data_IF_631971998634
#
_entry.id   IF_631971998634
#
_cell.length_a   1.000
_cell.length_b   1.000
_cell.length_c   1.000
_cell.angle_alpha   90.00
_cell.angle_beta   90.00
_cell.angle_gamma   90.00
#
_symmetry.space_group_name_H-M   'P 1'
#
loop_
_entity.id
_entity.type
_entity.pdbx_description
1 polymer ?
#
# COMPACT_ATOMS: atom_id res chain seq x y z
N UNK A 1 6.16 -3.47 9.13
CA UNK A 1 4.99 -3.09 8.22
C UNK A 1 4.33 -4.26 8.14
N UNK A 2 2.78 -4.63 8.29
CA UNK A 2 2.26 -5.84 7.64
C UNK A 2 1.12 -5.39 6.80
N UNK A 3 0.41 -5.86 6.01
CA UNK A 3 -0.64 -5.95 4.91
C UNK A 3 -1.87 -5.28 6.22
N UNK A 4 -2.08 -6.36 7.02
CA UNK A 4 -2.83 -6.70 8.52
C UNK A 4 -3.04 -5.20 8.76
N UNK A 5 -1.98 -4.53 9.16
CA UNK A 5 -1.96 -3.33 9.80
C UNK A 5 -2.26 -1.84 8.73
N UNK A 6 -2.42 -2.08 7.32
CA UNK A 6 -2.38 -1.28 6.20
C UNK A 6 -4.22 -1.19 5.81
N UNK A 7 -4.60 -2.90 5.70
CA UNK A 7 -6.13 -3.06 5.93
C UNK A 7 -6.79 -2.43 6.87
N UNK A 8 -6.90 -2.68 8.37
CA UNK A 8 -7.26 -2.00 9.01
C UNK A 8 -7.81 -0.43 9.20
N UNK A 9 -6.57 -0.03 8.78
CA UNK A 9 -6.28 1.69 8.51
C UNK A 9 -7.68 2.04 7.79
N UNK A 10 -7.01 1.30 6.70
CA UNK A 10 -7.81 2.03 5.34
C UNK A 10 -9.57 1.59 5.66
N UNK A 11 -9.78 0.49 6.59
CA UNK A 11 -11.45 -0.28 6.57
C UNK A 11 -11.27 -1.21 5.51
N UNK A 12 -10.30 -1.88 4.76
CA UNK A 12 -10.59 -2.86 3.85
C UNK A 12 -10.06 -4.45 4.52
N UNK A 13 -10.54 -4.84 3.87
CA UNK A 13 -10.35 -6.46 4.38
C UNK A 13 -8.98 -6.81 3.15
N UNK A 14 -7.97 -7.43 3.87
CA UNK A 14 -6.84 -7.54 3.41
C UNK A 14 -7.11 -9.46 3.05
N UNK A 15 -6.97 -8.97 1.32
CA UNK A 15 -7.11 -10.49 0.09
C UNK A 15 -5.88 -10.85 0.18
N UNK A 16 -6.00 -12.24 0.00
CA UNK A 16 -4.61 -13.17 -0.05
C UNK A 16 -5.30 -14.03 -1.75
N UNK A 17 -4.22 -13.39 -2.39
CA UNK A 17 -4.61 -13.93 -4.25
C UNK A 17 -4.75 -15.38 -4.21
N UNK A 18 -6.00 -15.74 -3.90
CA UNK A 18 -6.17 -17.05 -4.16
C UNK A 18 -5.71 -17.96 -5.81
N UNK A 19 -5.69 -17.14 -7.05
CA UNK A 19 -5.27 -17.47 -8.36
C UNK A 19 -3.90 -18.23 -8.51
N UNK A 20 -3.05 -17.78 -7.18
CA UNK A 20 -1.69 -18.16 -7.05
C UNK A 20 -1.49 -19.19 -6.67
N UNK A 21 -1.77 -20.82 -6.47
CA UNK A 21 -1.20 -21.99 -6.05
C UNK A 21 -0.32 -21.46 -4.67
N UNK A 22 0.82 -21.04 -5.41
CA UNK A 22 2.22 -20.54 -4.37
C UNK A 22 1.85 -19.90 -3.07
N UNK A 23 0.54 -18.58 -3.43
CA UNK A 23 0.36 -17.65 -2.16
C UNK A 23 -0.40 -18.91 -1.38
N UNK A 24 -1.20 -19.36 -1.68
CA UNK A 24 -2.24 -20.22 -0.83
C UNK A 24 -1.11 -21.52 0.30
N UNK A 25 -0.36 -21.95 -1.03
CA UNK A 25 1.02 -22.90 0.08
C UNK A 25 2.04 -22.34 0.88
N UNK A 26 2.31 -20.43 0.42
CA UNK A 26 2.55 -19.79 1.55
C UNK A 26 2.20 -19.40 2.85
N UNK A 27 0.45 -19.23 2.87
CA UNK A 27 -0.40 -19.16 3.75
C UNK A 27 -0.48 -20.00 4.96
N UNK A 28 -0.70 -21.57 4.14
CA UNK A 28 -1.06 -22.06 4.97
C UNK A 28 0.12 -23.24 5.88
N UNK A 29 1.53 -23.17 4.89
CA UNK A 29 2.43 -23.76 5.53
C UNK A 29 3.72 -22.76 6.69
N UNK A 30 3.69 -21.78 6.02
CA UNK A 30 4.65 -20.55 6.80
C UNK A 30 3.95 -19.89 7.21
N UNK A 31 2.94 -19.14 7.04
CA UNK A 31 2.41 -18.22 7.37
C UNK A 31 1.04 -18.77 9.10
N UNK A 32 0.40 -19.54 8.49
CA UNK A 32 -0.47 -20.10 9.78
C UNK A 32 -0.17 -20.66 10.58
N UNK A 33 1.25 -21.39 10.29
CA UNK A 33 1.64 -22.18 11.86
C UNK A 33 2.15 -20.96 12.75
N UNK A 34 2.43 -19.71 12.44
CA UNK A 34 3.37 -18.69 13.36
C UNK A 34 2.08 -17.88 13.53
N UNK A 35 0.93 -17.56 12.78
CA UNK A 35 -0.54 -17.13 12.91
C UNK A 35 -1.44 -17.79 12.86
N UNK A 36 -1.81 -18.46 13.87
CA UNK A 36 -2.59 -19.37 13.98
C UNK A 36 -4.81 -19.16 13.81
N UNK A 37 -4.60 -17.54 14.10
CA UNK A 37 -5.45 -16.62 13.82
C UNK A 37 -5.80 -15.88 12.29
N UNK A 38 -5.03 -16.16 11.50
CA UNK A 38 -4.69 -15.24 10.11
C UNK A 38 -5.83 -15.43 9.50
N UNK A 39 -6.07 -16.41 9.29
CA UNK A 39 -7.13 -16.88 8.32
C UNK A 39 -8.47 -16.35 8.54
N UNK A 40 -8.69 -15.98 10.15
CA UNK A 40 -10.53 -15.22 10.14
C UNK A 40 -10.08 -13.53 10.16
N UNK A 41 -8.87 -13.06 9.61
CA UNK A 41 -8.39 -11.49 9.33
C UNK A 41 -8.18 -11.46 7.76
N UNK A 42 -8.52 -12.64 7.23
CA UNK A 42 -7.96 -12.56 5.86
C UNK A 42 -9.29 -13.47 4.76
N UNK A 43 -9.44 -12.48 3.84
CA UNK A 43 -10.60 -12.91 2.82
C UNK A 43 -10.14 -13.84 1.77
N UNK A 44 -9.84 -15.10 1.63
CA UNK A 44 -9.59 -15.98 0.56
C UNK A 44 -10.61 -15.39 -0.75
N UNK A 45 -9.95 -14.93 -2.01
CA UNK A 45 -11.18 -14.23 -2.95
C UNK A 45 -9.89 -14.60 -4.36
N UNK A 46 -10.72 -14.86 -5.43
CA UNK A 46 -10.30 -15.13 -6.76
C UNK A 46 -10.36 -13.79 -6.96
N UNK A 47 -8.93 -13.00 -6.97
CA UNK A 47 -8.99 -11.41 -7.02
C UNK A 47 -9.04 -11.50 -8.67
N UNK A 48 -9.68 -11.04 -9.41
CA UNK A 48 -8.72 -10.50 -10.65
C UNK A 48 -7.58 -9.33 -10.55
N UNK A 49 -6.99 -9.69 -11.15
CA UNK A 49 -5.73 -9.30 -10.74
C UNK A 49 -5.14 -8.83 -12.32
N UNK A 50 -5.47 -8.00 -12.39
CA UNK A 50 -4.73 -6.96 -13.90
C UNK A 50 -3.84 -6.53 -13.77
N UNK A 51 -2.68 -7.31 -14.42
CA UNK A 51 -1.51 -7.49 -14.53
C UNK A 51 -1.25 -6.23 -16.28
N UNK A 52 -0.70 -4.95 -15.41
CA UNK A 52 -0.66 -4.21 -17.01
C UNK A 52 0.41 -5.01 -18.02
N UNK A 53 0.34 -5.46 -19.37
CA UNK A 53 0.79 -6.04 -19.72
C UNK A 53 2.23 -6.45 -20.50
N UNK A 54 3.02 -4.67 -19.74
CA UNK A 54 4.18 -4.77 -19.81
C UNK A 54 4.69 -3.91 -18.83
N UNK A 55 5.74 -4.05 -18.42
CA UNK A 55 6.36 -3.15 -16.97
C UNK A 55 6.68 -1.49 -17.70
N UNK A 56 6.10 -1.10 -18.94
CA UNK A 56 6.24 -0.07 -18.98
C UNK A 56 5.85 1.09 -17.95
N UNK A 57 6.32 2.14 -17.27
CA UNK A 57 5.64 3.28 -16.57
C UNK A 57 4.65 3.90 -16.90
N UNK A 58 4.60 4.38 -18.14
CA UNK A 58 3.65 5.05 -18.88
C UNK A 58 2.00 4.09 -18.95
N UNK A 59 2.47 2.70 -18.87
CA UNK A 59 1.72 2.27 -18.83
C UNK A 59 0.70 1.86 -17.72
N UNK A 60 1.34 2.01 -16.46
CA UNK A 60 0.96 1.91 -14.94
C UNK A 60 0.56 3.18 -14.63
N UNK A 61 1.03 4.19 -15.36
CA UNK A 61 0.21 5.87 -14.96
C UNK A 61 -1.32 5.91 -15.38
N UNK A 62 -1.38 5.38 -17.24
CA UNK A 62 -2.37 5.33 -17.38
C UNK A 62 -3.41 4.51 -16.99
N UNK A 63 -2.83 2.97 -16.29
CA UNK A 63 -3.74 2.43 -15.57
C UNK A 63 -4.39 2.98 -14.45
N UNK A 64 -3.45 3.58 -13.21
CA UNK A 64 -3.74 4.38 -12.33
C UNK A 64 -4.90 5.30 -12.22
N UNK A 65 -4.47 6.14 -13.59
CA UNK A 65 -5.29 7.35 -14.21
C UNK A 65 -6.75 6.61 -14.53
N UNK A 66 -7.42 5.66 -14.85
CA UNK A 66 -8.72 4.87 -15.19
C UNK A 66 -9.17 3.99 -13.86
N UNK A 67 -8.56 3.61 -13.38
CA UNK A 67 -8.83 2.46 -12.69
C UNK A 67 -9.12 2.57 -11.56
N UNK A 68 -7.70 3.38 -10.40
CA UNK A 68 -7.32 3.17 -9.26
C UNK A 68 -8.13 4.23 -8.07
N UNK A 69 -9.11 4.09 -7.63
CA UNK A 69 -9.46 5.05 -6.75
C UNK A 69 -9.13 5.17 -5.17
N UNK A 70 -7.80 4.55 -5.11
CA UNK A 70 -6.88 4.88 -3.89
C UNK A 70 -5.52 4.41 -4.49
N UNK A 71 -4.59 5.26 -4.01
CA UNK A 71 -3.08 4.40 -4.24
C UNK A 71 -2.23 4.65 -3.19
N UNK A 72 -1.05 3.82 -2.59
CA UNK A 72 -0.27 4.23 -1.76
C UNK A 72 1.00 3.59 -2.17
N UNK A 73 2.22 4.79 -1.86
CA UNK A 73 3.11 4.81 -1.83
C UNK A 73 4.46 4.58 -0.63
N UNK A 74 4.62 3.46 -0.46
CA UNK A 74 5.10 2.72 0.49
C UNK A 74 6.56 3.02 0.29
N UNK A 75 7.08 3.65 -0.80
CA UNK A 75 8.55 4.11 -0.83
C UNK A 75 8.49 5.94 -0.98
N UNK A 76 8.15 6.57 0.22
CA UNK A 76 8.28 8.06 0.33
C UNK A 76 8.93 8.76 -0.56
N UNK A 77 10.23 8.44 -0.56
CA UNK A 77 10.97 9.35 -2.00
C UNK A 77 11.22 9.03 -3.10
N UNK A 78 9.63 7.97 -3.44
CA UNK A 78 9.82 7.60 -4.71
C UNK A 78 9.48 8.63 -5.79
N UNK A 79 10.29 9.42 -6.89
CA UNK A 79 9.07 10.34 -8.18
C UNK A 79 8.21 9.77 -8.76
N UNK A 80 8.49 8.23 -8.87
CA UNK A 80 7.67 7.53 -9.68
C UNK A 80 5.98 7.43 -8.93
N UNK A 81 6.46 6.82 -7.86
CA UNK A 81 4.77 6.72 -6.71
C UNK A 81 4.45 8.02 -6.47
N UNK A 82 4.88 9.15 -6.40
CA UNK A 82 4.76 10.09 -6.51
C UNK A 82 3.67 10.68 -7.31
N UNK A 83 4.58 10.89 -8.85
CA UNK A 83 3.83 11.01 -10.45
C UNK A 83 2.24 10.01 -10.18
N UNK A 84 2.66 8.43 -10.19
CA UNK A 84 1.32 7.81 -10.12
C UNK A 84 -0.04 8.10 -9.48
N UNK A 85 0.29 8.76 -8.20
CA UNK A 85 -0.74 9.23 -7.01
C UNK A 85 -1.25 10.43 -7.67
N UNK A 86 -0.25 11.66 -7.84
CA UNK A 86 -0.69 12.20 -8.80
C UNK A 86 -1.84 13.10 -10.07
N UNK A 87 -0.91 11.52 -10.74
CA UNK A 87 -1.96 11.23 -11.51
C UNK A 87 -2.85 10.60 -12.33
N UNK A 88 -3.16 10.20 -10.81
CA UNK A 88 -4.25 9.55 -10.42
C UNK A 88 -5.91 10.33 -10.94
N UNK A 89 -6.62 8.83 -11.12
CA UNK A 89 -8.43 9.69 -11.41
C UNK A 89 -8.59 10.53 -10.03
N UNK A 90 -9.63 11.34 -10.75
CA UNK A 90 -9.72 12.22 -10.04
C UNK A 90 -10.84 12.03 -8.71
N UNK A 91 -10.46 12.62 -7.35
CA UNK A 91 -10.98 12.22 -6.26
C UNK A 91 -10.50 10.62 -5.92
N UNK A 92 -9.82 10.32 -6.17
CA UNK A 92 -8.72 9.46 -5.83
C UNK A 92 -8.09 9.73 -4.41
N UNK A 93 -7.94 8.71 -3.34
CA UNK A 93 -7.29 9.02 -1.97
C UNK A 93 -6.20 8.51 -2.16
N UNK A 94 -4.96 9.83 -2.14
CA UNK A 94 -3.48 9.04 -1.86
C UNK A 94 -2.88 8.83 -0.20
N UNK A 95 -2.55 7.40 -0.53
CA UNK A 95 -1.91 7.18 0.79
C UNK A 95 -0.22 6.96 1.00
N UNK A 96 0.43 7.48 1.56
CA UNK A 96 1.98 7.84 1.92
C UNK A 96 1.91 7.66 3.21
N UNK A 97 3.52 6.30 3.06
CA UNK A 97 4.38 5.75 4.05
C UNK A 97 5.10 7.45 4.98
N UNK A 98 5.07 7.85 6.39
CA UNK A 98 6.34 8.52 6.66
C UNK A 98 7.35 8.00 6.42
N UNK A 99 8.59 9.34 5.50
CA UNK A 99 9.58 9.13 5.19
C UNK A 99 10.58 8.99 6.70
N UNK A 100 10.49 9.46 7.65
CA UNK A 100 10.83 9.79 8.79
C UNK A 100 10.74 8.20 9.63
N UNK A 101 9.99 7.30 8.87
CA UNK A 101 10.15 5.92 9.58
C UNK A 101 11.08 5.21 8.55
N UNK A 102 11.47 5.71 7.95
CA UNK A 102 12.53 4.99 6.95
C UNK A 102 13.66 4.85 7.01
N UNK A 103 14.74 4.32 6.61
CA UNK A 103 15.75 4.39 6.52
C UNK A 103 16.71 5.61 5.20
N UNK A 104 16.05 6.17 5.00
CA UNK A 104 15.89 7.03 3.90
C UNK A 104 16.52 7.91 3.71
N UNK A 105 17.93 8.32 3.26
CA UNK A 105 18.57 9.37 3.70
C UNK A 105 18.26 11.09 3.03
N UNK A 106 16.86 11.07 2.26
CA UNK A 106 16.50 11.88 1.45
C UNK A 106 15.46 12.54 2.70
N UNK A 107 15.30 11.77 3.51
CA UNK A 107 14.12 12.40 4.94
C UNK A 107 15.09 13.62 5.17
N UNK A 108 16.30 13.91 5.62
CA UNK A 108 16.71 15.01 5.72
C UNK A 108 16.71 16.05 4.95
N UNK A 109 16.71 15.64 3.51
CA UNK A 109 17.02 16.99 2.36
C UNK A 109 15.62 17.48 1.60
N UNK A 110 14.34 16.76 1.95
CA UNK A 110 12.94 16.78 1.57
C UNK A 110 12.05 17.83 2.80
N UNK A 111 11.94 18.29 2.53
CA UNK A 111 10.73 19.11 3.15
C UNK A 111 8.88 18.32 3.26
N UNK A 112 8.61 17.93 3.90
CA UNK A 112 7.38 16.85 3.44
C UNK A 112 6.20 17.86 3.13
N UNK A 113 5.72 18.92 3.65
CA UNK A 113 5.30 19.81 3.64
C UNK A 113 5.07 20.97 2.03
N UNK A 114 6.30 20.39 1.31
CA UNK A 114 6.42 20.78 0.02
C UNK A 114 6.80 19.84 -1.07
N UNK A 115 6.45 18.70 -0.25
CA UNK A 115 6.93 17.27 -1.10
C UNK A 115 5.50 16.76 -1.82
N UNK A 116 4.67 16.55 -0.64
CA UNK A 116 3.59 16.18 -0.78
C UNK A 116 2.07 16.85 -0.69
N UNK A 117 1.34 16.90 -1.62
CA UNK A 117 -0.32 17.76 -1.51
C UNK A 117 -1.09 17.25 -0.30
N UNK A 118 -1.45 18.69 0.35
CA UNK A 118 -2.35 18.65 1.92
C UNK A 118 -3.47 17.41 1.79
N UNK A 119 -3.87 17.22 0.99
CA UNK A 119 -5.16 16.38 0.76
C UNK A 119 -4.88 14.99 1.08
N UNK A 120 -3.06 14.72 0.73
CA UNK A 120 -2.49 13.11 0.84
C UNK A 120 -2.66 12.89 2.27
N UNK A 121 -2.68 11.10 2.35
CA UNK A 121 -3.17 11.17 4.08
C UNK A 121 -1.74 9.86 3.87
N UNK A 122 -0.63 11.00 5.23
CA UNK A 122 0.29 10.36 5.90
C UNK A 122 -0.17 8.93 6.92
N UNK A 123 0.41 8.33 6.61
CA UNK A 123 0.72 7.02 7.34
C UNK A 123 1.96 6.52 7.90
N UNK A 124 1.45 6.50 9.92
CA UNK A 124 2.25 6.33 10.59
C UNK A 124 2.15 4.35 11.17
N UNK A 125 3.31 4.37 11.76
CA UNK A 125 3.41 2.88 12.22
C UNK A 125 3.32 3.23 13.64
N UNK A 126 2.18 2.33 14.65
CA UNK A 126 2.33 3.09 16.03
C UNK A 126 3.23 1.31 16.56
N UNK A 127 4.53 2.04 17.21
CA UNK A 127 5.49 0.98 18.09
C UNK A 127 4.38 0.09 18.81
N UNK A 128 3.65 0.83 19.57
CA UNK A 128 2.94 0.56 20.40
C UNK A 128 1.68 -0.64 20.46
N UNK A 129 0.88 -0.19 19.38
CA UNK A 129 -0.13 -0.94 19.28
C UNK A 129 0.35 -2.29 18.05
N UNK A 130 1.44 -1.66 17.54
CA UNK A 130 1.53 -2.71 16.01
C UNK A 130 0.61 -2.10 14.85
N UNK A 131 0.01 -0.94 15.20
CA UNK A 131 -1.06 -0.92 13.96
C UNK A 131 -0.31 0.96 12.78
N UNK A 132 -1.41 0.50 12.01
CA UNK A 132 -1.02 1.88 10.94
C UNK A 132 -2.11 2.89 11.66
N UNK A 133 -1.64 4.23 11.69
CA UNK A 133 -2.46 4.97 11.90
C UNK A 133 -2.24 6.54 10.91
N UNK A 134 -3.54 6.94 10.58
CA UNK A 134 -3.27 8.37 9.68
C UNK A 134 -2.78 9.41 10.85
N UNK A 135 -2.07 10.65 10.62
CA UNK A 135 -1.88 11.79 11.04
C UNK A 135 -3.39 12.46 10.30
N UNK A 136 -3.91 13.43 11.87
CA UNK A 136 -4.88 14.71 11.62
C UNK A 136 -3.74 15.65 11.34
#
# INVERSE_FOLDING_TARGET
>A
MTLIGIGDTLQRRVLVNATDLNNIRIMANKIQPIFPKIQEEFEFKLIPVVLTPTLAPEIDLAFTRKFCDVTLITAPSSTFGWWLSYLSKEGSVTYYRNIMETQDKVANEMKEDDFYPPEWIKLRYDNVTGRIDTFF
#
